data_IF_135691208316
#
_entry.id   IF_135691208316
#
_cell.length_a   1.000
_cell.length_b   1.000
_cell.length_c   1.000
_cell.angle_alpha   90.00
_cell.angle_beta   90.00
_cell.angle_gamma   90.00
#
_symmetry.space_group_name_H-M   'P 1'
#
loop_
_entity.id
_entity.type
_entity.pdbx_description
1 polymer ?
#
# COMPACT_ATOMS: atom_id res chain seq x y z
N UNK A 1 30.67 -12.36 7.79
CA UNK A 1 29.08 -12.03 8.05
C UNK A 1 29.11 -13.33 8.10
N UNK A 2 28.28 -13.72 9.08
CA UNK A 2 27.48 -14.76 9.33
C UNK A 2 25.69 -14.97 9.01
N UNK A 3 25.68 -16.22 8.21
CA UNK A 3 24.34 -15.90 7.65
C UNK A 3 23.32 -16.87 8.01
N UNK A 4 22.33 -16.16 8.56
CA UNK A 4 21.49 -17.21 9.34
C UNK A 4 20.00 -17.45 8.73
N UNK A 5 19.24 -18.29 8.80
CA UNK A 5 18.11 -19.16 8.48
C UNK A 5 16.99 -16.94 8.40
N UNK A 6 17.06 -16.83 9.60
CA UNK A 6 16.19 -15.64 9.96
C UNK A 6 16.96 -14.74 8.95
N UNK A 7 18.22 -14.19 8.21
CA UNK A 7 18.61 -13.07 7.25
C UNK A 7 17.79 -13.68 5.95
N UNK A 8 17.70 -14.79 5.50
CA UNK A 8 16.96 -15.15 4.47
C UNK A 8 15.89 -14.97 4.40
N UNK A 9 14.80 -15.08 5.37
CA UNK A 9 13.41 -14.34 5.23
C UNK A 9 13.39 -12.59 5.18
N UNK A 10 14.43 -12.25 5.79
CA UNK A 10 14.46 -10.54 5.95
C UNK A 10 14.55 -10.36 4.19
N UNK A 11 15.45 -11.18 3.44
CA UNK A 11 15.72 -10.66 1.84
C UNK A 11 14.48 -10.96 1.28
N UNK A 12 13.88 -12.46 1.51
CA UNK A 12 12.89 -12.92 1.06
C UNK A 12 11.73 -11.99 0.75
N UNK A 13 11.27 -11.40 1.97
CA UNK A 13 10.33 -10.25 2.49
C UNK A 13 10.62 -9.18 1.78
N UNK A 14 11.48 -8.58 1.86
CA UNK A 14 12.24 -7.15 0.99
C UNK A 14 12.25 -7.77 -0.51
N UNK A 15 12.84 -8.42 -1.18
CA UNK A 15 12.58 -9.03 -2.68
C UNK A 15 11.17 -9.20 -2.96
N UNK A 16 9.88 -9.58 -2.16
CA UNK A 16 8.75 -9.59 -2.57
C UNK A 16 7.92 -8.15 -2.59
N UNK A 17 8.75 -7.59 -1.85
CA UNK A 17 7.89 -6.01 -1.46
C UNK A 17 8.29 -5.27 -2.71
N UNK A 18 9.94 -5.40 -3.04
CA UNK A 18 9.85 -4.50 -4.19
C UNK A 18 9.75 -5.06 -5.80
N UNK A 19 9.59 -6.26 -5.60
CA UNK A 19 8.81 -6.60 -6.71
C UNK A 19 7.15 -5.81 -7.38
N UNK A 20 6.72 -6.08 -5.93
CA UNK A 20 5.14 -6.21 -5.99
C UNK A 20 4.87 -4.55 -6.29
N UNK A 21 5.77 -3.66 -5.57
CA UNK A 21 5.98 -2.32 -5.74
C UNK A 21 6.37 -1.87 -7.34
N UNK A 22 7.37 -2.30 -7.59
CA UNK A 22 8.39 -2.72 -8.91
C UNK A 22 7.38 -2.67 -10.47
N UNK A 23 6.26 -3.63 -9.99
CA UNK A 23 5.06 -3.53 -11.34
C UNK A 23 3.91 -3.04 -11.18
N UNK A 24 3.73 -2.59 -10.05
CA UNK A 24 2.71 -1.36 -10.21
C UNK A 24 3.67 0.47 -10.15
N UNK A 25 4.92 0.81 -9.47
CA UNK A 25 5.58 1.76 -9.65
C UNK A 25 5.80 2.36 -10.91
N UNK A 26 5.86 1.33 -12.25
CA UNK A 26 6.54 1.99 -13.69
C UNK A 26 5.41 2.42 -14.21
N UNK A 27 4.22 1.97 -13.84
CA UNK A 27 2.59 2.77 -14.22
C UNK A 27 2.80 4.30 -13.52
N UNK A 28 2.94 4.43 -12.54
CA UNK A 28 3.01 5.16 -11.71
C UNK A 28 3.96 6.68 -12.43
N UNK A 29 4.85 6.13 -12.36
CA UNK A 29 6.19 6.82 -13.29
C UNK A 29 5.51 7.39 -14.79
N UNK A 30 5.18 6.47 -15.49
CA UNK A 30 4.51 7.05 -17.29
C UNK A 30 3.97 7.77 -16.81
N UNK A 31 3.13 8.25 -15.55
CA UNK A 31 1.76 8.49 -15.58
C UNK A 31 2.19 10.05 -14.87
N UNK A 32 3.25 9.91 -14.24
CA UNK A 32 3.67 11.49 -13.38
C UNK A 32 2.88 11.28 -12.02
N UNK A 33 2.91 10.64 -11.50
CA UNK A 33 2.30 10.18 -10.25
C UNK A 33 3.11 9.35 -9.47
N UNK A 34 4.42 9.64 -9.70
CA UNK A 34 5.53 8.99 -8.81
C UNK A 34 5.18 9.26 -7.43
N UNK A 35 5.08 10.34 -7.18
CA UNK A 35 4.86 11.08 -5.51
C UNK A 35 3.67 10.28 -4.99
N UNK A 36 2.48 9.27 -5.43
CA UNK A 36 1.74 9.31 -4.74
C UNK A 36 1.86 8.15 -3.95
N UNK A 37 2.56 6.86 -4.45
CA UNK A 37 3.33 5.98 -3.25
C UNK A 37 3.42 6.46 -1.72
N UNK A 38 4.36 7.53 -1.81
CA UNK A 38 4.55 8.03 -0.84
C UNK A 38 3.41 9.22 0.08
N UNK A 39 2.87 9.83 -1.19
CA UNK A 39 1.48 10.42 -0.26
C UNK A 39 0.51 9.28 0.40
N UNK A 40 0.54 7.82 -0.14
CA UNK A 40 -0.32 7.15 0.36
C UNK A 40 0.15 6.34 1.69
N UNK A 41 1.59 6.33 1.52
CA UNK A 41 1.87 5.60 3.27
C UNK A 41 1.68 6.68 4.13
N UNK A 42 1.61 7.98 4.06
CA UNK A 42 1.50 8.83 5.12
C UNK A 42 0.15 9.04 5.14
N UNK A 43 -0.65 9.09 4.11
CA UNK A 43 -2.30 9.43 4.53
C UNK A 43 -2.46 8.29 4.87
N UNK A 44 -2.25 6.79 5.24
CA UNK A 44 -3.01 5.68 5.73
C UNK A 44 -3.36 5.90 7.32
N UNK A 45 -2.15 6.57 7.87
CA UNK A 45 -2.39 7.17 9.27
C UNK A 45 -3.62 6.94 9.91
N UNK A 46 -4.82 7.94 9.73
CA UNK A 46 -6.16 7.98 10.44
C UNK A 46 -6.68 6.87 10.06
N UNK A 47 -6.70 6.20 8.93
CA UNK A 47 -6.93 4.55 8.94
C UNK A 47 -6.97 3.62 9.59
N UNK A 48 -5.65 3.73 9.98
CA UNK A 48 -5.10 2.78 10.99
C UNK A 48 -5.49 3.37 12.56
N UNK A 49 -5.60 4.34 12.95
CA UNK A 49 -6.25 5.18 14.54
C UNK A 49 -7.49 4.89 14.16
N UNK A 50 -8.81 4.89 13.35
CA UNK A 50 -9.94 4.99 13.36
C UNK A 50 -10.15 3.25 13.39
N UNK A 51 -9.52 2.43 12.94
CA UNK A 51 -9.91 0.94 12.63
C UNK A 51 -9.47 0.92 14.50
N UNK A 52 -8.29 1.02 14.69
CA UNK A 52 -7.90 0.89 16.25
C UNK A 52 -8.86 1.13 17.09
N UNK A 53 -8.81 2.69 17.42
CA UNK A 53 -10.14 3.10 18.66
C UNK A 53 -11.32 2.28 17.88
N UNK A 54 -12.15 1.92 17.04
CA UNK A 54 -13.32 0.98 16.99
C UNK A 54 -13.00 -0.39 17.55
N UNK A 55 -11.94 -1.10 17.42
CA UNK A 55 -11.88 -2.14 17.28
C UNK A 55 -10.99 -2.40 18.75
N UNK A 56 -10.62 -1.86 19.27
CA UNK A 56 -9.76 -1.90 20.46
C UNK A 56 -8.61 -3.35 20.30
N UNK A 57 -8.11 -3.72 19.48
CA UNK A 57 -7.50 -4.78 19.18
C UNK A 57 -6.40 -4.85 17.97
N UNK A 58 -5.25 -5.08 17.84
CA UNK A 58 -4.62 -5.61 17.25
C UNK A 58 -4.85 -6.54 15.85
N UNK A 59 -5.78 -6.45 15.55
CA UNK A 59 -6.14 -7.18 14.81
C UNK A 59 -5.80 -6.54 13.76
N UNK A 60 -4.78 -7.39 12.79
CA UNK A 60 -4.14 -6.62 11.62
C UNK A 60 -4.68 -6.73 10.30
N UNK A 61 -6.00 -7.55 10.56
CA UNK A 61 -7.21 -7.53 9.19
C UNK A 61 -7.73 -6.63 9.27
N UNK A 62 -8.20 -6.01 10.47
CA UNK A 62 -8.85 -4.99 10.29
C UNK A 62 -8.60 -3.33 9.85
N UNK A 63 -7.08 -3.18 10.67
CA UNK A 63 -6.20 -2.20 10.52
C UNK A 63 -5.87 -2.48 8.48
N UNK A 64 -5.39 -3.26 8.42
CA UNK A 64 -5.34 -3.81 6.57
C UNK A 64 -6.25 -3.05 5.82
N UNK A 65 -7.76 -3.08 6.35
CA UNK A 65 -9.16 -2.68 5.74
C UNK A 65 -9.05 -1.45 5.82
N UNK A 66 -8.78 -0.95 7.21
CA UNK A 66 -8.83 0.60 7.24
C UNK A 66 -8.13 1.48 6.67
N UNK A 67 -6.95 1.28 6.50
CA UNK A 67 -5.72 1.18 6.05
C UNK A 67 -6.38 1.54 4.53
N UNK A 68 -6.18 0.93 4.01
CA UNK A 68 -6.65 0.46 2.22
C UNK A 68 -7.62 1.48 2.10
N UNK A 69 -9.05 1.58 2.64
CA UNK A 69 -9.90 2.27 2.63
C UNK A 69 -9.85 3.81 2.37
N UNK A 70 -8.70 4.42 3.35
CA UNK A 70 -8.12 5.59 3.62
C UNK A 70 -7.41 5.92 2.56
N UNK A 71 -6.47 4.88 2.39
CA UNK A 71 -5.55 4.95 0.91
C UNK A 71 -6.66 5.46 -0.67
N UNK A 72 -7.53 4.23 -0.40
CA UNK A 72 -8.29 4.69 -1.74
C UNK A 72 -8.82 6.07 -1.72
N UNK A 73 -9.44 6.60 -0.38
CA UNK A 73 -9.75 8.19 -0.09
C UNK A 73 -8.65 9.18 -0.52
N UNK A 74 -7.63 8.92 0.01
CA UNK A 74 -6.42 9.94 -0.45
C UNK A 74 -6.25 10.01 -2.02
N UNK A 75 -6.56 9.05 -2.55
CA UNK A 75 -6.59 8.98 -4.56
C UNK A 75 -7.50 9.64 -4.44
N UNK A 76 -9.08 9.68 -4.09
CA UNK A 76 -9.84 10.08 -4.36
C UNK A 76 -10.14 11.56 -3.81
N UNK A 77 -9.69 12.36 -3.30
CA UNK A 77 -9.83 13.34 -2.40
C UNK A 77 -8.49 14.29 -3.05
N UNK A 78 -7.39 13.48 -3.42
CA UNK A 78 -6.46 14.68 -4.21
C UNK A 78 -6.72 14.95 -6.12
N UNK A 79 -7.85 13.80 -6.69
CA UNK A 79 -7.94 13.70 -7.89
C UNK A 79 -9.12 15.18 -7.70
N UNK A 80 -10.24 15.09 -6.38
CA UNK A 80 -11.17 16.06 -6.53
C UNK A 80 -10.64 17.52 -6.16
N UNK A 81 -9.45 17.47 -5.27
CA UNK A 81 -9.12 19.07 -4.98
C UNK A 81 -8.48 19.32 -6.21
N UNK A 82 -7.66 18.75 -6.79
CA UNK A 82 -6.92 18.64 -8.38
C UNK A 82 -7.75 19.55 -9.07
N UNK A 83 -8.83 18.70 -9.68
CA UNK A 83 -10.04 19.11 -10.33
C UNK A 83 -10.93 20.59 -10.14
N UNK A 84 -11.19 20.37 -8.91
CA UNK A 84 -11.70 21.73 -8.21
C UNK A 84 -11.05 22.80 -7.77
N UNK A 85 -9.87 22.75 -7.60
CA UNK A 85 -8.95 23.48 -7.25
C UNK A 85 -7.97 24.22 -8.70
N UNK A 86 -7.92 23.23 -9.84
CA UNK A 86 -7.28 23.74 -10.80
C UNK A 86 -5.68 23.85 -10.76
N UNK A 87 -5.64 23.17 -9.51
CA UNK A 87 -4.11 23.25 -8.75
C UNK A 87 -3.53 21.76 -9.61
N UNK A 88 -2.05 21.90 -9.59
CA UNK A 88 -0.92 20.36 -10.47
C UNK A 88 -1.89 19.33 -9.36
N UNK A 89 -1.33 18.09 -9.92
CA UNK A 89 -1.72 17.17 -9.24
C UNK A 89 -1.11 17.06 -7.88
N UNK A 90 0.31 17.61 -8.54
CA UNK A 90 1.23 16.56 -7.40
C UNK A 90 1.30 18.00 -5.84
N UNK A 91 1.14 19.26 -6.16
CA UNK A 91 0.49 20.09 -5.05
C UNK A 91 -0.66 19.75 -4.17
N UNK A 92 -2.05 19.03 -5.41
CA UNK A 92 -3.29 18.16 -3.95
C UNK A 92 -2.80 17.37 -3.85
N UNK A 93 -2.22 16.65 -4.46
CA UNK A 93 -1.44 15.37 -2.99
C UNK A 93 -0.77 15.71 -1.90
N UNK A 94 0.03 16.55 -2.11
CA UNK A 94 0.64 18.01 -0.85
C UNK A 94 -0.12 17.74 0.04
N UNK A 95 -1.35 18.55 -0.93
CA UNK A 95 -2.48 18.80 0.55
C UNK A 95 -2.97 17.72 1.07
N UNK A 96 -3.40 16.66 0.30
CA UNK A 96 -4.10 16.18 1.15
C UNK A 96 -3.82 14.64 2.29
N UNK A 97 -2.25 14.58 1.15
CA UNK A 97 -1.63 14.12 2.76
C UNK A 97 -0.99 14.41 4.14
N UNK A 98 -0.96 15.52 4.30
CA UNK A 98 -0.23 16.62 4.94
C UNK A 98 -1.41 16.73 5.84
N UNK A 99 -2.81 17.10 5.28
CA UNK A 99 -3.67 16.85 6.34
C UNK A 99 -4.48 15.99 7.04
N UNK A 100 -4.57 14.94 6.28
CA UNK A 100 -4.63 13.46 6.52
C UNK A 100 -3.64 13.05 7.55
N UNK A 101 -2.44 13.04 7.56
CA UNK A 101 -1.53 12.52 8.25
C UNK A 101 -1.28 13.03 9.78
N UNK A 102 -1.65 14.77 9.69
CA UNK A 102 -2.32 15.89 10.96
C UNK A 102 -3.38 14.98 11.50
N UNK A 103 -4.32 14.51 10.73
CA UNK A 103 -5.24 14.01 11.39
C UNK A 103 -5.11 12.86 11.94
N UNK A 104 -4.66 12.04 11.31
CA UNK A 104 -3.94 10.39 11.64
C UNK A 104 -3.10 10.34 13.26
N UNK A 105 -2.24 11.58 13.09
CA UNK A 105 -1.74 12.03 14.29
C UNK A 105 -2.09 12.41 15.56
N UNK A 106 -3.33 13.13 15.18
CA UNK A 106 -4.38 14.17 16.75
C UNK A 106 -4.83 12.59 16.56
N UNK A 107 -5.45 11.89 16.14
CA UNK A 107 -6.52 10.60 16.92
C UNK A 107 -5.65 9.76 17.04
N UNK A 108 -4.40 9.37 16.84
CA UNK A 108 -3.52 8.58 17.98
C UNK A 108 -3.24 9.29 19.00
N UNK A 109 -2.60 10.39 19.11
CA UNK A 109 -2.36 11.12 20.24
C UNK A 109 -3.30 11.29 21.76
N UNK A 110 -4.33 11.18 20.49
CA UNK A 110 -5.72 11.27 21.82
C UNK A 110 -6.11 10.11 22.24
N UNK A 111 -5.66 9.26 21.57
CA UNK A 111 -5.93 7.93 22.20
C UNK A 111 -4.96 7.50 23.36
N UNK A 112 -3.59 8.15 23.28
CA UNK A 112 -2.56 7.86 23.40
C UNK A 112 -2.23 6.74 24.58
N UNK A 113 -3.30 7.32 25.97
CA UNK A 113 -3.39 6.79 27.21
C UNK A 113 -3.57 5.30 26.99
N UNK A 114 -4.32 4.68 26.08
CA UNK A 114 -4.57 3.36 25.54
C UNK A 114 -4.01 2.51 24.75
N UNK A 115 -2.73 3.16 23.93
CA UNK A 115 -2.57 2.94 22.87
C UNK A 115 -0.81 2.88 22.28
N UNK A 116 -0.71 1.15 22.34
CA UNK A 116 0.83 0.88 21.89
C UNK A 116 0.88 0.78 20.73
N UNK A 117 0.55 1.69 19.64
CA UNK A 117 0.79 2.20 17.90
C UNK A 117 2.00 2.79 18.04
N UNK A 118 3.26 2.64 17.75
CA UNK A 118 3.95 3.59 17.52
C UNK A 118 3.54 4.06 15.65
N UNK A 119 3.60 5.42 15.33
CA UNK A 119 3.56 5.76 14.16
C UNK A 119 4.72 5.51 13.41
N UNK A 120 5.85 5.86 14.23
CA UNK A 120 7.22 5.85 13.32
C UNK A 120 7.42 4.38 12.61
N UNK A 121 7.00 3.08 13.60
CA UNK A 121 6.96 2.04 12.80
C UNK A 121 6.13 1.27 11.99
N UNK A 122 4.74 2.17 12.09
CA UNK A 122 3.82 2.05 11.16
C UNK A 122 4.39 2.78 9.52
N UNK A 123 4.77 3.79 10.25
CA UNK A 123 5.23 4.87 8.47
C UNK A 123 6.80 3.91 8.07
N UNK A 124 8.10 3.55 8.26
CA UNK A 124 9.02 3.14 8.17
C UNK A 124 9.18 1.59 8.16
N UNK A 125 8.10 0.92 9.08
CA UNK A 125 8.33 -0.55 8.85
C UNK A 125 9.20 -0.97 9.55
N UNK A 126 9.32 -2.25 10.13
CA UNK A 126 10.74 -2.40 10.98
C UNK A 126 10.41 -4.37 10.51
N UNK A 127 11.65 -4.12 8.80
CA UNK A 127 11.61 -5.76 8.22
C UNK A 127 12.04 -6.65 8.97
N UNK A 128 12.79 -6.00 10.13
CA UNK A 128 13.75 -7.08 10.86
C UNK A 128 13.01 -7.63 11.71
N UNK A 129 11.71 -7.19 12.21
CA UNK A 129 11.08 -8.28 13.09
C UNK A 129 9.84 -9.20 12.21
N UNK A 130 9.78 -9.04 11.09
CA UNK A 130 9.56 -9.76 10.28
C UNK A 130 9.34 -11.15 10.49
N UNK A 131 10.64 -11.87 10.58
CA UNK A 131 11.01 -13.64 10.68
C UNK A 131 10.27 -13.72 12.37
N UNK A 132 9.98 -12.88 12.99
CA UNK A 132 9.11 -13.04 14.48
C UNK A 132 7.99 -13.53 14.44
N UNK A 133 7.58 -13.24 13.25
CA UNK A 133 5.52 -12.87 13.39
C UNK A 133 5.57 -14.22 12.77
N UNK A 134 5.37 -15.71 12.62
CA UNK A 134 5.95 -16.94 12.41
C UNK A 134 3.91 -17.06 12.16
N UNK A 135 3.38 -17.14 11.65
CA UNK A 135 2.01 -18.03 11.16
C UNK A 135 1.93 -19.29 11.43
N UNK A 136 2.91 -20.02 10.06
CA UNK A 136 2.41 -21.46 9.59
C UNK A 136 4.34 -21.88 9.75
N UNK A 137 4.22 -22.99 10.14
CA UNK A 137 5.54 -23.92 10.76
C UNK A 137 4.89 -25.10 10.04
N UNK A 138 5.44 -25.22 8.63
CA UNK A 138 5.45 -26.27 7.22
C UNK A 138 6.50 -26.90 7.38
N UNK A 139 6.54 -28.34 7.60
CA UNK A 139 7.46 -29.20 7.12
C UNK A 139 7.57 -29.70 5.41
N UNK A 140 8.62 -28.95 4.75
CA UNK A 140 8.68 -29.33 3.36
C UNK A 140 9.88 -30.06 3.06
N UNK A 141 9.46 -31.02 2.83
CA UNK A 141 11.07 -32.38 2.28
C UNK A 141 11.70 -32.66 3.92
N UNK A 142 10.92 -32.42 4.98
CA UNK A 142 11.74 -32.76 6.28
C UNK A 142 12.58 -31.82 7.29
N UNK A 143 12.71 -30.62 6.46
CA UNK A 143 13.09 -29.67 6.83
C UNK A 143 11.80 -28.52 7.51
N UNK A 144 11.89 -28.10 8.47
CA UNK A 144 10.84 -27.79 9.35
C UNK A 144 11.21 -26.29 8.93
N UNK A 145 9.91 -25.28 8.08
CA UNK A 145 10.44 -23.83 7.47
C UNK A 145 9.10 -23.21 8.15
N UNK A 146 9.61 -22.27 9.13
CA UNK A 146 8.69 -20.89 9.56
C UNK A 146 8.57 -20.03 9.07
N UNK A 147 7.50 -19.97 8.16
CA UNK A 147 7.11 -19.30 7.03
C UNK A 147 6.17 -17.40 7.83
N UNK A 148 6.89 -16.35 7.78
CA UNK A 148 6.46 -15.41 8.36
C UNK A 148 5.23 -14.31 7.60
N UNK A 149 4.18 -14.50 8.24
CA UNK A 149 2.96 -13.53 7.78
C UNK A 149 3.38 -12.72 6.84
N UNK A 150 4.42 -11.67 6.96
CA UNK A 150 4.64 -10.84 5.82
C UNK A 150 5.04 -11.51 4.58
N UNK A 151 5.31 -12.21 4.73
CA UNK A 151 5.65 -13.35 3.39
C UNK A 151 4.70 -13.69 2.72
N UNK A 152 3.63 -14.14 3.67
CA UNK A 152 2.34 -14.71 2.84
C UNK A 152 1.53 -13.45 2.52
N UNK A 153 1.33 -12.58 2.86
CA UNK A 153 0.91 -11.39 2.53
C UNK A 153 1.06 -10.87 1.18
N UNK A 154 2.51 -10.18 1.18
CA UNK A 154 3.23 -9.98 0.04
C UNK A 154 3.17 -10.96 -1.01
N UNK A 155 3.31 -12.23 -0.90
CA UNK A 155 3.55 -13.43 -1.85
C UNK A 155 2.28 -13.01 -2.54
N UNK A 156 1.13 -13.13 -1.74
CA UNK A 156 -0.76 -13.33 -2.04
C UNK A 156 -0.84 -11.45 -2.77
N UNK A 157 -0.06 -10.26 -2.55
CA UNK A 157 -0.36 -8.85 -2.97
C UNK A 157 0.31 -9.46 -4.21
N UNK A 158 1.57 -9.42 -4.72
CA UNK A 158 2.86 -9.75 -5.36
C UNK A 158 2.08 -10.54 -6.44
N UNK A 159 1.27 -11.97 -6.41
CA UNK A 159 0.49 -12.27 -7.43
C UNK A 159 -0.81 -11.88 -8.03
N UNK A 160 -1.26 -11.17 -7.09
CA UNK A 160 -2.31 -10.18 -6.92
C UNK A 160 -1.89 -9.18 -8.06
N UNK A 161 -1.04 -8.31 -8.28
CA UNK A 161 -0.07 -7.46 -9.12
C UNK A 161 0.14 -7.47 -10.05
N UNK A 162 0.93 -9.30 -10.15
CA UNK A 162 1.27 -9.99 -11.21
C UNK A 162 0.16 -10.29 -12.45
N UNK A 163 -0.69 -10.49 -12.09
CA UNK A 163 -2.21 -11.24 -12.30
C UNK A 163 -2.24 -10.27 -12.85
N UNK A 164 -2.70 -8.69 -12.16
CA UNK A 164 -3.68 -7.63 -12.90
C UNK A 164 -2.94 -7.25 -13.78
N UNK A 165 -1.29 -6.47 -13.78
CA UNK A 165 -0.52 -6.40 -14.54
C UNK A 165 -0.49 -7.54 -16.05
N UNK A 166 -0.68 -8.77 -16.06
CA UNK A 166 -0.40 -9.63 -17.57
C UNK A 166 -1.68 -9.33 -17.61
N UNK A 167 -2.89 -9.61 -16.70
CA UNK A 167 -4.48 -9.63 -17.32
C UNK A 167 -4.59 -8.28 -18.33
N UNK A 168 -4.67 -6.78 -17.55
CA UNK A 168 -5.14 -5.80 -18.29
C UNK A 168 -3.43 -4.84 -18.63
N UNK A 169 -2.69 -5.87 -19.21
CA UNK A 169 -1.93 -4.71 -19.85
C UNK A 169 -2.02 -4.21 -20.71
N UNK A 170 -3.04 -4.90 -21.85
CA UNK A 170 -3.02 -3.82 -23.11
C UNK A 170 -4.08 -2.21 -22.52
N UNK A 171 -4.84 -2.69 -21.61
CA UNK A 171 -5.87 -1.07 -21.03
C UNK A 171 -4.90 -0.18 -20.12
N UNK A 172 -3.97 -0.94 -19.57
CA UNK A 172 -3.22 -0.11 -19.00
C UNK A 172 -1.65 0.15 -19.57
N UNK A 173 -1.49 -0.54 -20.44
CA UNK A 173 -0.87 0.96 -21.37
C UNK A 173 -1.52 1.68 -22.16
N UNK A 174 -2.22 1.42 -22.78
CA UNK A 174 -3.15 2.82 -23.63
C UNK A 174 -3.30 3.38 -22.63
N UNK A 175 -4.28 3.40 -21.60
CA UNK A 175 -4.66 4.20 -20.31
C UNK A 175 -3.75 5.41 -19.72
N UNK A 176 -2.42 4.88 -19.82
CA UNK A 176 -1.56 5.55 -19.32
C UNK A 176 -0.49 6.12 -20.25
N UNK A 177 -0.52 6.09 -21.62
CA UNK A 177 0.09 6.87 -22.47
C UNK A 177 -1.23 7.95 -22.94
N UNK A 178 -2.26 7.50 -23.42
CA UNK A 178 -3.25 8.36 -23.99
C UNK A 178 -4.82 8.06 -23.12
N UNK A 179 -5.16 8.82 -22.03
CA UNK A 179 -6.28 8.31 -21.39
C UNK A 179 -7.82 8.76 -22.66
N UNK A 180 -7.47 9.37 -23.56
CA UNK A 180 -9.13 9.94 -24.42
C UNK A 180 -8.91 8.48 -25.10
N UNK A 181 -7.66 8.32 -26.24
CA UNK A 181 -7.87 7.33 -27.02
C UNK A 181 -8.42 6.26 -26.31
N UNK A 182 -7.62 5.71 -24.76
CA UNK A 182 -8.61 5.02 -24.46
C UNK A 182 -9.94 4.84 -24.33
N UNK A 183 -10.63 5.87 -23.78
CA UNK A 183 -11.78 6.12 -23.84
C UNK A 183 -12.99 5.70 -25.12
N UNK A 184 -12.16 6.29 -26.08
CA UNK A 184 -12.68 6.08 -27.62
C UNK A 184 -12.79 4.90 -28.11
N UNK A 185 -11.79 3.94 -27.68
CA UNK A 185 -11.78 2.59 -27.78
C UNK A 185 -12.42 1.96 -27.43
N UNK A 186 -13.36 2.36 -26.62
CA UNK A 186 -14.47 1.68 -25.32
C UNK A 186 -14.03 1.12 -24.36
N UNK A 187 -12.54 1.42 -23.37
CA UNK A 187 -12.13 1.35 -22.15
C UNK A 187 -12.56 2.34 -21.12
N UNK A 188 -13.08 2.32 -20.42
CA UNK A 188 -12.98 3.08 -19.35
C UNK A 188 -11.69 3.73 -18.36
N UNK A 189 -10.54 4.67 -19.32
CA UNK A 189 -10.15 5.44 -18.12
C UNK A 189 -9.88 5.37 -17.25
N UNK A 190 -11.24 6.09 -16.18
CA UNK A 190 -10.94 6.33 -15.23
C UNK A 190 -11.12 5.31 -14.19
N UNK A 191 -11.94 4.26 -14.67
CA UNK A 191 -11.73 3.14 -14.04
C UNK A 191 -10.47 2.29 -13.95
N UNK A 192 -9.58 2.11 -15.38
CA UNK A 192 -8.15 1.75 -14.51
C UNK A 192 -7.64 2.80 -14.21
N UNK A 193 -7.86 4.30 -13.94
CA UNK A 193 -7.13 4.70 -12.71
C UNK A 193 -7.13 4.64 -11.53
N UNK A 194 -8.76 4.67 -11.07
CA UNK A 194 -9.20 4.42 -9.75
C UNK A 194 -8.70 2.67 -9.30
N UNK A 195 -8.59 1.42 -10.53
CA UNK A 195 -7.92 0.23 -10.07
C UNK A 195 -6.34 0.32 -9.93
N UNK A 196 -5.61 0.89 -10.54
CA UNK A 196 -4.42 0.86 -10.53
C UNK A 196 -4.26 1.92 -8.98
N UNK A 197 -5.13 3.22 -8.72
CA UNK A 197 -4.73 3.50 -7.42
C UNK A 197 -5.13 2.74 -6.15
N UNK A 198 -6.36 1.40 -6.47
CA UNK A 198 -6.42 0.58 -5.27
C UNK A 198 -5.54 -0.27 -5.04
N UNK A 199 -4.81 -0.39 -5.71
CA UNK A 199 -3.96 -1.79 -5.85
C UNK A 199 -2.67 -0.91 -4.99
N UNK A 200 -2.49 0.18 -5.57
CA UNK A 200 -1.05 0.89 -5.05
C UNK A 200 -1.70 1.16 -3.35
N UNK A 201 -2.25 1.83 -3.19
CA UNK A 201 -3.06 1.20 -2.29
C UNK A 201 -2.78 0.24 -1.07
N UNK A 202 -3.29 -1.14 -2.03
CA UNK A 202 -3.11 -2.03 -0.68
C UNK A 202 -1.64 -2.82 -0.86
N UNK A 203 -1.00 -2.46 -1.81
CA UNK A 203 0.38 -2.50 -2.24
C UNK A 203 1.31 -2.23 -1.08
N UNK A 204 0.99 -1.22 -0.80
CA UNK A 204 1.58 0.26 0.48
C UNK A 204 1.28 -0.29 1.81
N UNK A 205 0.47 -0.70 1.73
CA UNK A 205 0.05 -1.05 3.16
C UNK A 205 0.03 -2.56 3.40
N UNK A 206 0.37 -3.99 2.65
CA UNK A 206 0.93 -5.26 2.50
C UNK A 206 2.58 -4.85 2.94
#
# INVERSE_FOLDING_TARGET
MYWYAIDTWIVIVGALAAIACALLGNFLVLRKMSMMGDAISHAVLPGLAIAFIITGARASLTMFIGAAVVGLLTAVFTQWISRFGKVDEGASMGIVFTSLFALGLLLIVQAADHVDLDPSCVLYGAIELTPLDVVWQTEIFGIAVDVPRAALILGGVTLLNLGFVVGFFKELRISSFDPELATTMGIRSNRMHYLLMALVAMTTVA
#
